data_IF_816580111181
#
_entry.id   IF_816580111181
#
_cell.length_a   1.000
_cell.length_b   1.000
_cell.length_c   1.000
_cell.angle_alpha   90.00
_cell.angle_beta   90.00
_cell.angle_gamma   90.00
#
_symmetry.space_group_name_H-M   'P 1'
#
loop_
_entity.id
_entity.type
_entity.pdbx_description
1 polymer ?
#
# COMPACT_ATOMS: atom_id res chain seq x y z
N UNK A 1 21.88 54.99 -22.77
CA UNK A 1 22.46 54.03 -21.63
C UNK A 1 21.40 53.34 -20.65
N UNK A 2 20.21 54.43 -20.89
CA UNK A 2 19.21 53.54 -19.59
C UNK A 2 17.78 52.63 -20.76
N UNK A 3 17.79 52.53 -22.04
CA UNK A 3 16.85 51.71 -22.38
C UNK A 3 17.06 50.85 -22.70
N UNK A 4 18.30 49.84 -22.63
CA UNK A 4 18.76 48.34 -22.87
C UNK A 4 18.74 47.51 -21.94
N UNK A 5 18.50 48.17 -20.83
CA UNK A 5 18.17 46.75 -19.49
C UNK A 5 16.82 46.57 -18.94
N UNK A 6 16.26 47.33 -19.50
CA UNK A 6 14.85 46.82 -19.19
C UNK A 6 14.20 45.56 -20.43
N UNK A 7 14.47 45.60 -21.51
CA UNK A 7 14.37 44.40 -22.56
C UNK A 7 14.66 43.19 -21.68
N UNK A 8 15.98 43.26 -21.21
CA UNK A 8 16.69 41.86 -21.04
C UNK A 8 15.95 40.82 -19.64
N UNK A 9 15.41 41.39 -18.84
CA UNK A 9 14.18 41.54 -17.37
C UNK A 9 12.95 41.27 -17.83
N UNK A 10 12.11 41.25 -18.72
CA UNK A 10 11.22 41.00 -19.34
C UNK A 10 11.58 39.59 -20.33
N UNK A 11 12.18 39.36 -21.39
CA UNK A 11 12.73 37.97 -21.59
C UNK A 11 12.79 37.35 -20.81
N UNK A 12 13.26 37.28 -20.03
CA UNK A 12 14.19 36.48 -18.59
C UNK A 12 12.80 35.88 -17.56
N UNK A 13 11.70 37.23 -17.93
CA UNK A 13 11.09 36.34 -16.67
C UNK A 13 9.56 35.98 -17.65
N UNK A 14 9.89 36.09 -19.11
CA UNK A 14 8.90 35.14 -19.34
C UNK A 14 9.55 33.76 -20.09
N UNK A 15 10.64 33.61 -19.93
CA UNK A 15 10.98 31.99 -19.60
C UNK A 15 10.52 31.20 -18.79
N UNK A 16 11.13 32.27 -17.19
CA UNK A 16 10.66 31.55 -16.08
C UNK A 16 8.90 30.87 -15.59
N UNK A 17 8.12 31.54 -16.56
CA UNK A 17 6.68 31.02 -16.41
C UNK A 17 6.50 29.80 -17.00
N UNK A 18 7.31 29.00 -17.93
CA UNK A 18 6.92 27.72 -18.82
C UNK A 18 7.00 26.59 -18.29
N UNK A 19 7.50 26.31 -16.81
CA UNK A 19 7.61 25.41 -16.16
C UNK A 19 6.71 24.80 -14.92
N UNK A 20 5.79 25.66 -14.53
CA UNK A 20 4.85 25.22 -13.87
C UNK A 20 3.39 24.96 -14.06
N UNK A 21 3.37 23.70 -14.95
CA UNK A 21 2.46 22.65 -15.21
C UNK A 21 2.63 22.05 -13.80
N UNK A 22 1.80 22.33 -12.64
CA UNK A 22 1.39 21.66 -12.05
C UNK A 22 1.14 20.25 -12.72
N UNK A 23 1.68 19.79 -12.93
CA UNK A 23 1.06 17.79 -13.40
C UNK A 23 0.23 17.36 -12.25
N UNK A 24 -0.97 17.51 -12.32
CA UNK A 24 -2.04 17.11 -11.72
C UNK A 24 -1.69 15.67 -12.26
N UNK A 25 -1.02 14.76 -11.32
CA UNK A 25 -0.53 13.51 -11.64
C UNK A 25 -1.83 12.88 -11.88
N UNK A 26 -1.88 11.96 -12.76
CA UNK A 26 -3.34 11.26 -12.88
C UNK A 26 -3.34 10.41 -12.01
N UNK A 27 -3.93 10.46 -10.96
CA UNK A 27 -4.42 9.60 -10.03
C UNK A 27 -5.79 8.83 -10.42
N UNK A 28 -6.12 7.70 -10.09
CA UNK A 28 -7.26 6.82 -10.74
C UNK A 28 -8.31 7.40 -10.20
N UNK A 29 -9.60 7.16 -10.82
CA UNK A 29 -10.50 7.11 -10.18
C UNK A 29 -10.74 6.98 -8.43
N UNK A 30 -11.47 7.68 -7.70
CA UNK A 30 -11.65 7.17 -6.32
C UNK A 30 -12.18 6.02 -6.06
N UNK A 31 -12.41 5.38 -5.35
CA UNK A 31 -12.58 4.20 -4.86
C UNK A 31 -14.45 4.17 -5.26
N UNK A 32 -14.56 2.98 -5.38
CA UNK A 32 -16.68 3.03 -5.38
C UNK A 32 -17.13 1.89 -4.74
N UNK A 33 -18.27 2.08 -4.08
CA UNK A 33 -19.61 1.32 -3.44
C UNK A 33 -19.37 0.52 -4.62
N UNK A 34 -19.48 -0.88 -4.24
CA UNK A 34 -19.96 -2.12 -5.00
C UNK A 34 -20.86 -2.73 -4.62
N UNK A 35 -21.34 -3.03 -4.04
CA UNK A 35 -22.43 -3.90 -3.41
C UNK A 35 -22.69 -3.84 -1.91
N UNK A 36 -23.78 -3.91 -0.93
CA UNK A 36 -23.99 -4.48 0.25
C UNK A 36 -24.65 -5.74 0.54
N UNK A 37 -24.62 -6.44 1.22
CA UNK A 37 -25.07 -7.28 1.60
C UNK A 37 -26.01 -7.13 1.96
N UNK A 38 -27.06 -8.43 2.53
CA UNK A 38 -27.94 -8.51 2.93
C UNK A 38 -27.66 -8.66 5.07
N UNK A 39 -28.31 -7.80 5.49
CA UNK A 39 -28.06 -7.81 7.16
C UNK A 39 -28.37 -8.58 7.84
N UNK A 40 -27.91 -9.08 8.97
CA UNK A 40 -28.57 -9.97 9.81
C UNK A 40 -28.07 -9.55 11.56
N UNK A 41 -29.45 -10.01 11.59
CA UNK A 41 -29.37 -9.57 13.60
C UNK A 41 -30.03 -10.69 14.62
N UNK A 42 -29.35 -11.29 15.57
CA UNK A 42 -29.38 -12.33 16.23
C UNK A 42 -29.31 -11.97 17.68
N UNK A 43 -29.91 -13.03 18.63
CA UNK A 43 -29.12 -12.60 19.76
C UNK A 43 -28.39 -13.97 20.31
N UNK A 44 -27.86 -14.62 19.26
CA UNK A 44 -26.88 -15.87 19.14
C UNK A 44 -25.77 -15.06 17.78
N UNK A 45 -25.33 -16.16 17.48
CA UNK A 45 -24.30 -15.85 16.55
C UNK A 45 -24.62 -15.39 15.11
N UNK A 46 -24.08 -14.79 14.51
CA UNK A 46 -24.28 -14.33 13.26
C UNK A 46 -23.49 -14.91 11.59
N UNK A 47 -24.12 -14.30 10.60
CA UNK A 47 -22.81 -14.91 9.40
C UNK A 47 -23.28 -14.42 8.90
N UNK A 48 -23.24 -13.36 8.01
CA UNK A 48 -23.45 -12.13 7.19
C UNK A 48 -22.78 -12.65 5.39
N UNK A 49 -23.91 -12.88 4.69
CA UNK A 49 -23.16 -13.45 3.46
C UNK A 49 -22.26 -12.62 3.02
N UNK A 50 -21.02 -12.06 2.39
CA UNK A 50 -20.01 -11.96 1.18
C UNK A 50 -21.32 -11.23 0.12
N UNK A 51 -21.74 -10.05 0.08
CA UNK A 51 -22.17 -9.19 -1.57
C UNK A 51 -21.40 -9.48 -2.67
N UNK A 52 -22.37 -9.23 -3.39
CA UNK A 52 -21.06 -8.93 -4.92
C UNK A 52 -20.15 -8.26 -5.36
N UNK A 53 -19.02 -9.07 -5.59
CA UNK A 53 -17.71 -8.63 -5.10
C UNK A 53 -16.54 -9.54 -6.94
N UNK A 54 -15.80 -8.96 -6.38
CA UNK A 54 -14.55 -9.48 -7.65
C UNK A 54 -13.09 -9.86 -6.64
N UNK A 55 -11.89 -10.16 -7.13
CA UNK A 55 -11.15 -10.35 -6.73
C UNK A 55 -10.07 -8.83 -6.84
N UNK A 56 -9.57 -8.57 -5.04
CA UNK A 56 -9.31 -7.37 -4.99
C UNK A 56 -10.08 -6.54 -4.19
N UNK A 57 -11.15 -6.96 -4.56
CA UNK A 57 -12.43 -5.75 -3.70
C UNK A 57 -12.30 -5.82 -2.35
N UNK A 58 -11.99 -4.36 -1.77
CA UNK A 58 -12.28 -4.58 -0.04
C UNK A 58 -13.47 -4.52 0.30
N UNK A 59 -13.81 -5.60 1.30
CA UNK A 59 -15.03 -5.75 2.30
C UNK A 59 -14.71 -5.02 3.29
N UNK A 60 -15.78 -4.50 4.16
CA UNK A 60 -16.20 -3.84 5.21
C UNK A 60 -17.11 -4.58 5.99
N UNK A 61 -16.98 -5.28 7.27
CA UNK A 61 -17.78 -6.04 8.11
C UNK A 61 -18.21 -5.39 9.10
N UNK A 62 -19.10 -4.00 9.37
CA UNK A 62 -19.67 -3.65 10.35
C UNK A 62 -20.58 -4.32 11.33
N UNK A 63 -20.47 -4.53 12.47
CA UNK A 63 -21.24 -5.13 13.48
C UNK A 63 -21.70 -3.94 14.75
N UNK A 64 -22.62 -4.11 14.69
CA UNK A 64 -23.37 -3.32 15.80
C UNK A 64 -23.92 -4.20 17.45
N UNK A 65 -23.24 -3.95 18.16
CA UNK A 65 -23.89 -4.22 19.65
C UNK A 65 -23.72 -3.35 20.68
N UNK A 66 -24.31 -3.95 21.84
CA UNK A 66 -24.55 -3.24 23.04
C UNK A 66 -22.64 -2.67 23.56
N UNK A 67 -23.01 -1.64 24.04
CA UNK A 67 -21.84 -0.69 24.50
C UNK A 67 -20.71 -1.66 25.34
N UNK A 68 -21.06 -2.67 26.27
CA UNK A 68 -19.68 -3.33 27.05
C UNK A 68 -19.69 -4.83 26.53
N UNK A 69 -20.41 -4.89 25.37
CA UNK A 69 -20.24 -6.17 25.09
C UNK A 69 -19.80 -6.97 23.24
N UNK A 70 -18.39 -6.98 23.52
CA UNK A 70 -17.75 -6.88 22.28
C UNK A 70 -18.19 -8.12 21.33
N UNK A 71 -18.49 -7.79 20.37
CA UNK A 71 -18.61 -8.72 19.20
C UNK A 71 -17.10 -9.34 18.21
N UNK A 72 -17.01 -10.36 18.54
CA UNK A 72 -15.56 -11.45 18.43
C UNK A 72 -15.87 -12.30 16.79
N UNK A 73 -15.33 -12.41 16.21
CA UNK A 73 -14.90 -13.63 15.01
C UNK A 73 -14.65 -14.64 15.59
N UNK A 74 -15.65 -16.03 15.77
CA UNK A 74 -15.70 -17.18 15.91
C UNK A 74 -14.61 -18.06 14.34
N UNK A 75 -15.49 -17.24 13.16
CA UNK A 75 -14.50 -17.85 12.14
C UNK A 75 -14.31 -16.82 11.35
N UNK A 76 -12.88 -16.30 11.19
CA UNK A 76 -12.70 -15.00 10.80
C UNK A 76 -13.28 -15.06 9.21
N UNK A 77 -13.10 -16.16 8.39
CA UNK A 77 -13.31 -16.05 6.52
C UNK A 77 -12.42 -15.15 5.83
N UNK A 78 -11.05 -14.90 6.59
CA UNK A 78 -9.96 -13.61 6.03
C UNK A 78 -10.52 -12.29 6.37
N UNK A 79 -11.37 -11.88 6.86
CA UNK A 79 -11.76 -10.80 7.71
C UNK A 79 -10.41 -11.05 9.38
N UNK A 80 -9.98 -9.37 9.39
CA UNK A 80 -9.19 -9.18 10.37
C UNK A 80 -9.95 -7.66 11.22
N UNK A 81 -9.46 -7.62 12.19
CA UNK A 81 -9.86 -6.14 13.08
C UNK A 81 -9.35 -4.92 12.30
N UNK A 82 -10.64 -4.00 11.69
CA UNK A 82 -9.80 -2.47 11.24
C UNK A 82 -9.44 -1.74 12.73
N UNK A 83 -8.07 -0.94 12.30
CA UNK A 83 -7.59 -0.40 13.61
C UNK A 83 -8.27 0.57 13.67
N UNK A 84 -8.37 1.31 14.96
CA UNK A 84 -9.25 1.93 15.79
C UNK A 84 -10.47 1.63 16.06
N UNK A 85 -11.00 0.70 15.68
CA UNK A 85 -12.29 -0.10 15.64
C UNK A 85 -11.76 -0.86 17.15
N UNK A 86 -12.55 -1.38 18.42
CA UNK A 86 -14.42 -0.79 18.42
C UNK A 86 -13.95 0.58 19.06
N UNK A 87 -15.41 1.12 18.42
CA UNK A 87 -15.90 2.45 18.96
C UNK A 87 -17.38 2.11 20.01
N UNK A 88 -17.24 2.58 21.41
CA UNK A 88 -18.56 2.45 22.35
C UNK A 88 -18.93 3.18 23.21
N UNK A 89 -19.98 3.72 23.17
CA UNK A 89 -20.65 3.92 24.54
C UNK A 89 -21.46 3.46 25.47
N UNK A 90 -21.46 3.99 26.80
CA UNK A 90 -21.74 2.90 27.70
C UNK A 90 -21.24 1.66 28.72
N UNK A 91 -21.81 1.13 29.18
CA UNK A 91 -20.92 -0.17 30.22
C UNK A 91 -22.45 -1.45 29.63
N UNK A 92 -22.01 -2.73 29.97
CA UNK A 92 -22.54 -3.78 30.05
C UNK A 92 -23.51 -3.80 28.83
N UNK A 93 -25.00 -3.99 29.51
CA UNK A 93 -26.00 -3.75 27.84
C UNK A 93 -26.38 -2.03 28.04
N UNK A 94 -25.82 -1.27 28.24
CA UNK A 94 -26.50 -0.06 27.79
C UNK A 94 -25.16 0.96 27.04
N UNK A 95 -25.93 1.65 25.76
CA UNK A 95 -25.19 2.39 25.16
C UNK A 95 -25.35 1.17 23.73
N UNK A 96 -24.26 1.80 22.65
CA UNK A 96 -24.03 1.19 21.45
C UNK A 96 -22.56 1.19 21.09
N UNK A 97 -22.27 -0.27 20.76
CA UNK A 97 -20.51 -0.56 20.01
C UNK A 97 -20.74 -0.71 18.60
N UNK A 98 -19.72 -0.18 18.00
CA UNK A 98 -19.83 -0.41 16.35
C UNK A 98 -17.84 -0.77 16.63
N UNK A 99 -18.30 -2.06 15.81
CA UNK A 99 -16.76 -3.29 15.73
C UNK A 99 -16.91 -3.49 14.53
N UNK A 100 -15.97 -2.60 13.46
CA UNK A 100 -15.62 -2.86 12.38
C UNK A 100 -14.43 -3.96 12.05
N UNK A 101 -14.61 -4.89 10.81
CA UNK A 101 -13.62 -5.87 10.24
C UNK A 101 -13.30 -5.63 8.33
N UNK A 102 -12.48 -6.09 8.43
CA UNK A 102 -12.17 -5.38 6.82
C UNK A 102 -11.18 -7.21 6.45
N UNK A 103 -11.75 -7.54 4.89
CA UNK A 103 -11.39 -8.59 3.99
C UNK A 103 -10.81 -7.63 2.83
N UNK A 104 -9.71 -8.36 2.00
CA UNK A 104 -9.74 -8.27 0.80
C UNK A 104 -10.06 -9.82 -0.10
N UNK A 105 -10.57 -9.39 -1.05
CA UNK A 105 -11.39 -10.81 -1.47
C UNK A 105 -10.22 -11.56 -2.47
N UNK A 106 -9.78 -12.29 -2.28
CA UNK A 106 -8.96 -13.42 -2.69
C UNK A 106 -9.61 -14.31 -3.99
N UNK A 107 -10.97 -14.44 -3.95
CA UNK A 107 -11.83 -14.48 -4.84
C UNK A 107 -12.91 -14.37 -5.21
N UNK A 108 -13.69 -15.02 -6.69
CA UNK A 108 -15.15 -14.12 -6.65
C UNK A 108 -16.06 -14.92 -5.73
N UNK A 109 -15.86 -15.83 -4.69
CA UNK A 109 -16.54 -16.83 -3.82
C UNK A 109 -15.79 -16.97 -2.86
N UNK A 110 -15.89 -15.56 -2.10
CA UNK A 110 -15.53 -16.07 -0.41
C UNK A 110 -16.30 -16.45 0.41
N UNK A 111 -15.89 -17.15 1.58
CA UNK A 111 -16.66 -17.68 2.82
C UNK A 111 -17.22 -16.69 3.76
N UNK A 112 -18.53 -17.31 4.24
CA UNK A 112 -18.64 -15.79 4.97
C UNK A 112 -18.32 -15.90 6.52
N UNK A 113 -18.02 -14.85 7.29
CA UNK A 113 -17.30 -14.95 8.80
C UNK A 113 -18.85 -15.05 9.68
N UNK A 114 -18.24 -15.56 10.53
CA UNK A 114 -19.09 -15.81 11.79
C UNK A 114 -18.29 -15.16 12.68
N UNK A 115 -19.76 -14.24 13.04
CA UNK A 115 -19.66 -13.48 14.60
C UNK A 115 -19.80 -14.10 15.59
N UNK A 116 -19.44 -14.23 16.88
CA UNK A 116 -19.98 -14.99 18.17
C UNK A 116 -20.44 -14.32 18.19
N UNK A 117 -21.55 -14.59 19.30
CA UNK A 117 -22.32 -14.26 20.33
C UNK A 117 -21.51 -13.27 21.08
N UNK A 118 -22.23 -12.00 21.37
CA UNK A 118 -21.58 -10.73 21.93
C UNK A 118 -22.56 -10.52 23.29
N UNK A 119 -23.44 -11.62 23.68
CA UNK A 119 -24.12 -11.35 24.57
C UNK A 119 -25.63 -10.86 24.63
N UNK A 120 -26.04 -10.00 24.50
CA UNK A 120 -27.30 -9.16 23.61
C UNK A 120 -28.04 -9.38 22.90
N UNK A 121 -27.43 -8.63 21.65
CA UNK A 121 -27.61 -8.90 19.91
C UNK A 121 -26.19 -8.49 19.24
N UNK A 122 -26.58 -8.79 17.99
CA UNK A 122 -25.70 -8.21 17.06
C UNK A 122 -26.67 -8.01 15.50
N UNK A 123 -26.21 -6.96 14.88
CA UNK A 123 -26.46 -6.27 14.34
C UNK A 123 -25.20 -6.05 12.92
N UNK A 124 -25.42 -6.85 11.87
CA UNK A 124 -24.49 -7.16 10.99
C UNK A 124 -24.60 -7.24 9.41
N UNK A 125 -23.65 -6.45 9.20
CA UNK A 125 -23.64 -5.87 7.19
C UNK A 125 -22.37 -6.27 6.87
N UNK A 126 -22.10 -6.99 5.25
CA UNK A 126 -20.82 -6.52 4.70
C UNK A 126 -21.10 -5.74 3.68
N UNK A 127 -20.31 -4.32 3.57
CA UNK A 127 -20.13 -3.77 2.63
C UNK A 127 -19.22 -3.81 1.85
N UNK A 128 -19.31 -3.83 0.21
CA UNK A 128 -17.84 -4.27 -0.53
C UNK A 128 -17.57 -2.61 -1.55
N UNK A 129 -16.20 -2.54 -1.39
CA UNK A 129 -15.46 -1.55 -2.16
C UNK A 129 -15.16 -1.73 -3.35
N UNK A 130 -14.54 -1.13 -4.66
CA UNK A 130 -13.99 -1.36 -5.69
C UNK A 130 -12.84 -0.34 -6.04
N UNK A 131 -12.24 -0.94 -6.30
CA UNK A 131 -11.00 0.18 -7.21
C UNK A 131 -10.57 0.92 -5.98
N UNK A 132 -10.20 -0.09 -4.74
CA UNK A 132 -9.41 0.51 -3.74
C UNK A 132 -7.86 -0.70 -3.96
N UNK A 133 -6.95 0.05 -3.73
CA UNK A 133 -5.25 0.07 -4.19
C UNK A 133 -5.37 -1.90 -3.74
N UNK A 134 -4.51 -2.41 -4.87
CA UNK A 134 -4.83 -3.76 -4.85
C UNK A 134 -3.78 -4.34 -4.07
N UNK A 135 -2.64 -3.81 -3.37
CA UNK A 135 -1.49 -4.41 -2.84
C UNK A 135 -1.51 -3.23 -1.24
N UNK A 136 -1.28 -4.03 -0.26
CA UNK A 136 -0.73 -3.24 0.78
C UNK A 136 -2.05 -3.08 1.61
N UNK A 137 -1.63 -2.38 2.56
CA UNK A 137 -2.99 -1.40 3.61
C UNK A 137 -3.90 -0.69 3.15
N UNK A 138 -4.88 -0.89 2.76
CA UNK A 138 -6.14 -0.31 1.88
C UNK A 138 -6.48 1.32 2.42
N UNK A 139 -6.17 1.15 3.55
CA UNK A 139 -6.82 2.98 4.36
C UNK A 139 -5.60 3.42 4.02
N UNK A 140 -6.19 4.33 4.39
CA UNK A 140 -5.10 5.70 4.01
C UNK A 140 -5.01 6.51 5.48
N UNK A 141 -5.90 6.79 6.16
CA UNK A 141 -6.08 6.87 7.79
C UNK A 141 -7.55 5.99 8.06
N UNK A 142 -7.49 5.60 9.49
CA UNK A 142 -8.72 5.40 10.38
C UNK A 142 -8.50 6.37 11.29
N UNK A 143 -9.82 6.91 11.57
CA UNK A 143 -10.05 7.29 12.89
C UNK A 143 -11.75 7.08 13.80
N UNK A 144 -12.21 7.42 14.60
CA UNK A 144 -13.60 7.02 15.03
C UNK A 144 -13.62 8.36 16.33
N UNK A 145 -14.83 8.00 17.15
CA UNK A 145 -15.20 8.72 18.37
C UNK A 145 -16.94 8.15 18.98
N UNK A 146 -16.90 9.12 19.71
CA UNK A 146 -18.49 8.69 20.48
C UNK A 146 -18.78 10.39 20.56
N UNK A 147 -20.35 9.70 20.74
CA UNK A 147 -21.40 11.17 21.25
C UNK A 147 -21.90 10.57 22.22
N UNK A 148 -21.09 11.20 23.36
CA UNK A 148 -22.17 10.06 24.79
C UNK A 148 -23.42 10.77 25.40
N UNK A 149 -23.87 12.34 24.42
CA UNK A 149 -24.80 12.68 25.37
C UNK A 149 -25.97 12.50 23.82
N UNK A 150 -27.18 12.28 24.21
CA UNK A 150 -27.97 11.72 23.30
C UNK A 150 -28.53 13.20 22.74
N UNK A 151 -28.96 12.67 21.12
CA UNK A 151 -29.18 14.32 20.83
C UNK A 151 -29.84 13.94 19.37
N UNK A 152 -30.52 14.28 18.74
CA UNK A 152 -31.04 13.98 17.18
C UNK A 152 -30.32 14.35 15.78
N UNK A 153 -28.85 14.30 16.37
CA UNK A 153 -28.11 14.79 15.20
C UNK A 153 -26.39 14.02 15.81
N UNK A 154 -25.62 13.86 14.90
CA UNK A 154 -24.15 13.43 15.19
C UNK A 154 -23.20 14.22 14.13
N UNK A 155 -22.48 14.69 15.18
CA UNK A 155 -21.12 15.12 14.29
C UNK A 155 -19.91 14.13 14.11
N UNK A 156 -19.80 13.76 13.06
CA UNK A 156 -18.68 12.70 13.19
C UNK A 156 -17.42 13.57 12.45
N UNK A 157 -16.30 13.11 13.31
CA UNK A 157 -15.42 13.99 13.64
C UNK A 157 -14.25 13.29 11.89
N UNK A 158 -13.64 14.44 11.53
CA UNK A 158 -13.29 14.25 10.28
C UNK A 158 -11.75 14.03 10.53
N UNK A 159 -11.08 13.87 9.51
CA UNK A 159 -9.46 12.69 9.36
C UNK A 159 -8.48 13.90 8.45
N UNK A 160 -7.13 13.76 8.42
CA UNK A 160 -6.78 14.46 7.25
C UNK A 160 -5.59 13.17 6.48
N UNK A 161 -6.35 13.03 4.96
CA UNK A 161 -5.68 12.09 3.84
C UNK A 161 -4.71 12.43 3.50
N UNK A 162 -3.72 11.44 3.29
CA UNK A 162 -2.70 11.96 2.64
C UNK A 162 -2.49 11.89 1.23
N UNK A 163 -3.68 10.90 0.92
CA UNK A 163 -3.96 10.84 -0.45
C UNK A 163 -4.70 11.41 -1.07
N UNK A 164 -5.10 11.94 -2.71
CA UNK A 164 -6.14 12.50 -2.94
C UNK A 164 -6.75 11.03 -3.86
N UNK A 165 -8.47 11.47 -4.00
CA UNK A 165 -9.32 10.47 -4.60
C UNK A 165 -9.24 9.53 -3.67
N UNK A 166 -9.62 9.93 -2.37
CA UNK A 166 -9.88 8.72 -0.99
C UNK A 166 -11.18 8.61 -1.15
N UNK A 167 -12.03 7.58 -0.98
CA UNK A 167 -13.52 7.18 -0.58
C UNK A 167 -13.15 7.33 0.94
N UNK A 168 -13.99 8.53 1.39
CA UNK A 168 -14.22 8.48 3.03
C UNK A 168 -15.58 7.25 3.19
N UNK A 169 -15.21 6.63 3.65
CA UNK A 169 -16.50 5.66 4.59
C UNK A 169 -16.95 6.23 5.42
N UNK A 170 -17.80 6.50 6.27
CA UNK A 170 -18.34 6.72 7.81
C UNK A 170 -18.84 5.77 8.27
N UNK A 171 -19.14 5.27 9.11
CA UNK A 171 -20.42 4.63 9.79
C UNK A 171 -20.76 4.89 11.11
N UNK A 172 -21.58 5.12 11.53
CA UNK A 172 -22.68 5.77 12.93
C UNK A 172 -23.29 4.48 13.65
N UNK A 173 -23.07 4.13 14.86
CA UNK A 173 -24.08 2.95 15.61
C UNK A 173 -24.96 3.82 16.09
N UNK A 174 -26.41 3.20 17.01
CA UNK A 174 -27.37 4.33 17.24
C UNK A 174 -27.98 2.97 18.55
N UNK A 175 -28.28 3.08 19.70
CA UNK A 175 -28.52 2.83 21.07
C UNK A 175 -30.41 1.85 20.98
N UNK A 176 -31.06 2.56 20.08
CA UNK A 176 -32.29 2.70 20.01
C UNK A 176 -32.83 1.41 19.35
N UNK A 177 -34.11 0.83 20.14
CA UNK A 177 -34.69 -0.44 19.25
C UNK A 177 -35.33 -0.12 18.20
N UNK A 178 -34.88 0.18 17.06
CA UNK A 178 -35.57 0.00 15.87
C UNK A 178 -34.65 -0.43 14.96
N UNK A 179 -35.78 -1.51 13.64
CA UNK A 179 -35.58 -1.92 12.26
C UNK A 179 -35.22 -0.65 11.61
N UNK A 180 -35.71 0.17 11.64
CA UNK A 180 -36.05 1.08 10.29
C UNK A 180 -34.80 2.24 10.21
N UNK A 181 -34.65 2.64 9.08
CA UNK A 181 -33.45 3.90 9.12
C UNK A 181 -33.81 4.82 9.88
N UNK A 182 -33.20 5.29 10.33
CA UNK A 182 -32.81 6.43 11.36
C UNK A 182 -31.84 7.80 11.20
N UNK A 183 -31.10 8.33 9.97
CA UNK A 183 -29.98 9.00 9.63
C UNK A 183 -30.62 9.47 8.37
N UNK A 184 -30.06 11.27 8.43
CA UNK A 184 -30.71 11.78 7.05
C UNK A 184 -29.64 12.63 6.90
N UNK A 185 -29.49 13.21 6.18
CA UNK A 185 -29.01 14.88 5.58
C UNK A 185 -27.97 14.86 6.16
N UNK A 186 -27.00 14.11 5.88
CA UNK A 186 -24.94 14.09 5.65
C UNK A 186 -24.84 14.92 4.89
N UNK A 187 -24.10 16.08 5.79
CA UNK A 187 -23.52 17.18 5.13
C UNK A 187 -22.22 17.16 5.28
N UNK A 188 -21.53 17.61 4.82
CA UNK A 188 -19.74 18.20 4.64
C UNK A 188 -19.19 18.61 3.56
N UNK A 189 -18.72 19.99 3.51
CA UNK A 189 -18.18 20.58 2.88
C UNK A 189 -16.86 20.03 1.58
N UNK A 190 -15.73 19.32 2.09
CA UNK A 190 -14.72 19.08 1.59
C UNK A 190 -15.32 17.48 0.73
N UNK A 191 -16.56 16.81 1.16
CA UNK A 191 -16.45 15.64 0.41
C UNK A 191 -17.64 15.93 -0.46
N UNK A 192 -17.44 15.12 -1.72
CA UNK A 192 -18.48 15.46 -2.58
C UNK A 192 -19.21 13.99 -3.15
N UNK A 193 -20.06 13.95 -3.54
CA UNK A 193 -20.66 12.79 -3.53
C UNK A 193 -21.28 11.98 -2.81
N UNK A 194 -21.89 12.59 -1.42
CA UNK A 194 -21.66 11.93 -0.58
C UNK A 194 -23.15 11.08 -0.79
N UNK A 195 -23.05 9.59 -0.47
CA UNK A 195 -24.53 9.04 -0.71
C UNK A 195 -24.40 7.43 0.80
N UNK A 196 -25.39 7.52 1.17
CA UNK A 196 -25.92 6.66 2.49
C UNK A 196 -26.07 5.26 1.39
N UNK A 197 -25.12 4.15 2.25
CA UNK A 197 -24.87 2.82 1.72
C UNK A 197 -25.74 1.56 2.36
N UNK A 198 -25.97 2.10 3.82
CA UNK A 198 -26.75 1.54 4.62
C UNK A 198 -27.42 1.92 5.54
N UNK A 199 -28.81 2.04 6.02
CA UNK A 199 -29.56 2.62 7.19
C UNK A 199 -30.28 1.68 7.77
N UNK A 200 -30.02 0.90 8.89
CA UNK A 200 -30.98 -0.20 9.90
C UNK A 200 -30.64 -0.30 10.77
N UNK A 201 -31.35 -1.08 11.93
CA UNK A 201 -31.30 -2.04 12.82
C UNK A 201 -32.06 -2.85 13.11
N UNK A 202 -32.03 -3.51 14.22
CA UNK A 202 -32.75 -4.61 15.16
C UNK A 202 -33.52 -3.68 16.01
N UNK A 203 -34.84 -5.12 16.61
CA UNK A 203 -35.37 -4.77 18.02
C UNK A 203 -35.18 -5.80 18.89
N UNK A 204 -34.00 -6.84 18.01
CA UNK A 204 -33.89 -7.82 19.11
C UNK A 204 -32.85 -7.17 20.41
N UNK A 205 -33.09 -8.10 21.35
CA UNK A 205 -32.22 -7.69 22.33
C UNK A 205 -33.08 -6.38 22.98
N UNK A 206 -31.91 -5.71 23.19
CA UNK A 206 -31.85 -3.91 23.42
C UNK A 206 -31.89 -3.58 22.03
N UNK A 207 -31.55 -3.43 20.96
CA UNK A 207 -31.82 -3.51 19.65
C UNK A 207 -30.87 -2.27 19.50
N UNK A 208 -30.61 -1.67 18.51
CA UNK A 208 -29.56 -1.12 18.00
C UNK A 208 -29.29 -1.02 16.47
N UNK A 209 -28.85 -0.34 15.95
CA UNK A 209 -28.35 -0.50 14.55
C UNK A 209 -26.98 0.50 14.24
N UNK A 210 -26.84 0.94 12.96
CA UNK A 210 -25.97 1.99 12.02
C UNK A 210 -26.48 1.97 10.76
N UNK A 211 -25.45 2.91 10.49
CA UNK A 211 -25.84 3.67 9.32
C UNK A 211 -24.32 3.73 8.29
N UNK A 212 -24.37 3.41 7.44
CA UNK A 212 -23.34 3.75 6.60
C UNK A 212 -22.95 4.76 5.45
N UNK A 213 -22.54 6.15 5.05
CA UNK A 213 -22.72 6.61 3.97
C UNK A 213 -21.10 6.82 3.63
N UNK A 214 -20.72 7.03 2.35
CA UNK A 214 -19.23 7.33 1.87
C UNK A 214 -19.19 8.35 0.77
N UNK A 215 -18.20 9.22 0.95
CA UNK A 215 -17.69 10.53 -0.34
C UNK A 215 -16.34 10.46 0.19
N UNK A 216 -16.41 11.59 -1.40
CA UNK A 216 -15.26 11.25 -2.38
C UNK A 216 -14.10 12.46 -2.07
N UNK A 217 -13.28 12.51 -1.30
CA UNK A 217 -12.35 13.73 -1.02
C UNK A 217 -11.40 13.77 -2.04
N UNK A 218 -11.82 14.55 -3.17
CA UNK A 218 -10.89 14.98 -4.43
C UNK A 218 -9.55 15.48 -3.85
N UNK A 219 -9.13 15.89 -3.22
CA UNK A 219 -7.85 16.51 -2.70
C UNK A 219 -7.06 15.90 -1.35
N UNK A 220 -5.63 15.69 -1.13
CA UNK A 220 -5.49 15.14 0.24
C UNK A 220 -5.51 16.18 0.65
N UNK A 221 -5.86 15.96 2.29
CA UNK A 221 -6.31 17.20 3.21
C UNK A 221 -6.98 16.75 4.54
N UNK A 222 -7.46 17.75 4.96
CA UNK A 222 -8.51 17.42 6.14
C UNK A 222 -9.72 17.27 5.43
N UNK A 223 -10.93 15.95 5.72
CA UNK A 223 -12.12 15.75 5.14
C UNK A 223 -13.46 17.29 6.19
N UNK A 224 -12.57 17.81 6.98
CA UNK A 224 -13.50 18.57 7.59
C UNK A 224 -14.77 17.24 8.20
N UNK A 225 -15.48 17.88 9.59
CA UNK A 225 -16.60 17.11 10.30
C UNK A 225 -17.98 16.44 9.38
N UNK A 226 -18.06 16.02 9.04
CA UNK A 226 -19.50 15.55 8.55
C UNK A 226 -20.71 15.63 9.92
N UNK A 227 -21.82 16.31 9.65
CA UNK A 227 -23.12 16.11 10.21
C UNK A 227 -23.86 15.24 9.93
N UNK A 228 -25.20 14.60 10.41
CA UNK A 228 -26.29 14.33 9.91
C UNK A 228 -27.52 14.46 11.28
N UNK A 229 -28.50 14.00 10.42
CA UNK A 229 -29.66 14.23 11.20
C UNK A 229 -30.24 13.01 11.80
N UNK A 230 -30.59 12.66 13.17
CA UNK A 230 -30.95 11.32 13.54
C UNK A 230 -32.45 11.57 13.78
N UNK A 231 -33.51 10.93 13.51
CA UNK A 231 -34.96 10.60 14.18
C UNK A 231 -35.45 10.41 15.33
N UNK A 232 -34.35 10.02 16.29
CA UNK A 232 -34.62 9.48 17.63
C UNK A 232 -33.50 10.16 18.30
N UNK A 233 -33.33 10.62 19.59
CA UNK A 233 -32.44 11.08 20.15
C UNK A 233 -31.66 10.15 21.23
N UNK A 234 -30.78 9.80 20.78
CA UNK A 234 -29.51 8.35 20.52
C UNK A 234 -28.65 8.97 20.78
N UNK A 235 -27.27 8.53 21.42
CA UNK A 235 -26.02 8.02 21.83
C UNK A 235 -25.67 7.34 20.44
N UNK A 236 -24.05 7.92 20.19
CA UNK A 236 -23.41 7.22 18.86
C UNK A 236 -22.24 7.06 19.51
N UNK A 237 -21.84 5.84 18.51
CA UNK A 237 -20.31 5.49 18.50
C UNK A 237 -20.12 5.83 16.86
N UNK A 238 -18.87 5.75 16.22
CA UNK A 238 -18.62 6.18 15.26
C UNK A 238 -17.20 6.06 14.82
N UNK A 239 -16.78 5.44 13.07
CA UNK A 239 -15.30 5.40 12.68
C UNK A 239 -15.43 6.11 10.83
N UNK A 240 -14.60 6.79 10.93
CA UNK A 240 -14.25 7.22 9.92
C UNK A 240 -13.28 6.41 9.09
N UNK A 241 -13.28 6.14 7.98
CA UNK A 241 -12.80 5.07 6.85
C UNK A 241 -12.23 5.60 5.49
N UNK A 242 -10.92 6.14 5.43
CA UNK A 242 -10.00 6.58 3.92
C UNK A 242 -9.47 5.23 3.48
N UNK A 243 -10.36 4.95 1.98
CA UNK A 243 -9.73 3.91 1.46
C UNK A 243 -8.66 4.35 0.09
N UNK A 244 -8.31 3.82 0.18
CA UNK A 244 -7.09 4.59 -0.82
C UNK A 244 -7.44 3.99 -2.42
N UNK A 245 -7.36 5.05 -3.22
CA UNK A 245 -7.28 4.71 -4.80
C UNK A 245 -6.27 3.90 -5.31
N UNK A 246 -6.24 3.27 -6.30
CA UNK A 246 -4.98 2.66 -6.99
C UNK A 246 -4.29 3.57 -7.65
N UNK A 247 -3.01 3.14 -7.31
CA UNK A 247 -1.82 4.11 -7.95
C UNK A 247 -1.79 3.88 -9.60
N UNK A 248 -1.90 4.77 -10.15
CA UNK A 248 -1.79 5.14 -11.85
C UNK A 248 -0.35 5.25 -12.06
N UNK A 249 0.35 4.91 -13.34
CA UNK A 249 1.53 5.14 -13.37
C UNK A 249 2.70 4.96 -12.38
N UNK A 250 3.00 4.10 -11.65
CA UNK A 250 3.60 3.77 -11.00
C UNK A 250 4.11 2.20 -11.70
N UNK A 251 5.56 2.06 -12.14
CA UNK A 251 6.25 1.23 -12.52
C UNK A 251 5.80 -0.26 -11.37
N UNK A 252 5.69 -1.42 -12.47
CA UNK A 252 5.32 -2.63 -11.87
C UNK A 252 6.43 -3.51 -11.51
N UNK A 253 6.64 -4.68 -10.63
CA UNK A 253 7.20 -5.66 -10.96
C UNK A 253 6.35 -6.37 -12.15
N UNK A 254 7.29 -7.05 -12.84
CA UNK A 254 6.68 -7.91 -13.47
C UNK A 254 7.14 -9.65 -13.71
N UNK A 255 8.67 -10.00 -13.42
CA UNK A 255 8.86 -11.05 -12.89
C UNK A 255 10.08 -10.89 -12.75
N UNK A 256 10.78 -12.15 -12.05
CA UNK A 256 12.09 -12.35 -11.88
C UNK A 256 13.02 -13.25 -12.50
N UNK A 257 14.11 -13.78 -13.35
CA UNK A 257 14.74 -14.53 -13.84
C UNK A 257 15.44 -15.96 -12.67
N UNK A 258 15.43 -16.81 -13.56
CA UNK A 258 16.77 -18.24 -12.38
C UNK A 258 17.57 -17.55 -12.64
N UNK A 259 18.23 -17.48 -11.23
CA UNK A 259 19.62 -16.96 -10.83
C UNK A 259 20.42 -17.99 -11.47
N UNK A 260 21.72 -17.35 -11.75
CA UNK A 260 22.67 -18.04 -12.21
C UNK A 260 24.28 -17.45 -11.30
N UNK A 261 24.53 -19.00 -10.79
CA UNK A 261 25.57 -18.58 -9.73
C UNK A 261 26.68 -19.75 -9.63
N UNK A 262 28.45 -19.42 -9.42
CA UNK A 262 29.30 -20.71 -9.57
C UNK A 262 30.61 -19.54 -9.13
N UNK A 263 31.55 -20.39 -9.41
CA UNK A 263 33.19 -19.39 -9.45
C UNK A 263 33.61 -19.24 -11.04
N UNK A 264 32.65 -19.02 -12.09
CA UNK A 264 33.08 -18.95 -13.23
C UNK A 264 32.05 -17.46 -13.86
N UNK A 265 32.30 -17.61 -15.10
CA UNK A 265 31.43 -16.74 -15.54
C UNK A 265 29.72 -17.69 -15.33
N UNK A 266 28.59 -16.01 -15.24
CA UNK A 266 27.52 -16.62 -15.27
C UNK A 266 26.43 -15.62 -16.61
N UNK A 267 25.41 -16.45 -16.78
CA UNK A 267 24.72 -15.92 -17.89
C UNK A 267 23.49 -16.17 -16.99
N UNK A 268 22.70 -15.61 -16.38
CA UNK A 268 21.31 -15.39 -15.95
C UNK A 268 20.04 -14.99 -16.89
N UNK A 269 19.24 -16.11 -17.07
CA UNK A 269 18.15 -15.97 -18.42
C UNK A 269 17.42 -14.62 -18.09
N UNK A 270 17.25 -13.87 -19.14
CA UNK A 270 15.55 -12.76 -18.88
C UNK A 270 14.19 -13.75 -18.68
N UNK A 271 13.60 -13.36 -17.71
CA UNK A 271 12.07 -13.00 -17.25
C UNK A 271 11.44 -13.01 -18.42
N UNK A 272 10.27 -13.42 -18.00
CA UNK A 272 8.86 -12.92 -18.83
C UNK A 272 8.86 -11.24 -18.71
N UNK A 273 8.81 -10.81 -20.21
CA UNK A 273 9.01 -9.59 -20.19
C UNK A 273 8.11 -9.35 -21.82
N UNK A 274 7.58 -7.78 -21.75
CA UNK A 274 7.22 -7.47 -23.10
C UNK A 274 8.19 -6.34 -23.18
N UNK A 275 8.38 -5.72 -24.42
CA UNK A 275 8.91 -4.53 -25.39
C UNK A 275 8.88 -3.55 -24.36
N UNK A 276 9.74 -2.91 -24.26
CA UNK A 276 10.33 -1.51 -23.65
C UNK A 276 9.77 -1.85 -21.92
N UNK A 277 9.95 -2.62 -21.32
CA UNK A 277 9.90 -3.25 -20.06
C UNK A 277 11.49 -2.88 -19.61
N UNK A 278 11.82 -2.55 -18.25
CA UNK A 278 13.01 -2.83 -17.88
C UNK A 278 13.65 -3.50 -17.07
N UNK A 279 14.71 -3.90 -17.23
CA UNK A 279 15.36 -4.81 -16.64
C UNK A 279 16.75 -4.81 -15.78
N UNK A 280 16.48 -5.18 -14.75
CA UNK A 280 17.70 -4.97 -13.55
C UNK A 280 18.52 -6.16 -13.51
N UNK A 281 20.07 -5.81 -13.75
CA UNK A 281 20.40 -7.29 -13.56
C UNK A 281 21.61 -7.07 -12.25
N UNK A 282 21.22 -7.78 -11.05
CA UNK A 282 22.13 -7.79 -9.66
C UNK A 282 23.23 -8.81 -10.27
N UNK A 283 23.87 -8.19 -9.42
CA UNK A 283 25.71 -9.58 -9.23
C UNK A 283 25.97 -9.06 -8.25
N UNK A 284 26.24 -9.75 -7.34
CA UNK A 284 26.76 -10.56 -6.01
C UNK A 284 28.21 -11.14 -6.59
N UNK A 285 29.20 -10.51 -5.37
CA UNK A 285 30.65 -11.06 -5.89
C UNK A 285 31.53 -10.51 -4.56
N UNK A 286 32.91 -11.47 -4.68
CA UNK A 286 33.43 -11.06 -3.27
C UNK A 286 33.78 -9.34 -3.43
N UNK A 287 33.93 -8.73 -2.24
CA UNK A 287 34.29 -7.20 -1.99
C UNK A 287 35.55 -6.68 -3.15
N UNK A 288 36.35 -7.23 -2.61
CA UNK A 288 37.74 -6.67 -3.98
C UNK A 288 37.71 -7.19 -5.48
N UNK A 289 37.01 -8.25 -5.88
CA UNK A 289 36.40 -8.61 -7.04
C UNK A 289 35.61 -7.55 -8.12
N UNK A 290 35.99 -7.00 -8.83
CA UNK A 290 35.07 -6.42 -10.22
C UNK A 290 34.26 -7.51 -10.65
N UNK A 291 32.83 -6.81 -10.71
CA UNK A 291 31.74 -7.68 -12.20
C UNK A 291 32.20 -6.45 -13.22
N UNK A 292 32.34 -7.65 -14.19
CA UNK A 292 32.07 -6.73 -15.66
C UNK A 292 31.55 -7.99 -16.44
N UNK A 293 30.81 -7.21 -17.33
CA UNK A 293 29.64 -7.95 -18.27
C UNK A 293 30.94 -8.36 -19.76
N UNK A 294 31.64 -9.79 -19.87
CA UNK A 294 32.07 -10.45 -21.41
C UNK A 294 31.59 -10.39 -22.60
N UNK A 295 30.28 -10.58 -22.23
CA UNK A 295 28.95 -9.56 -23.87
C UNK A 295 27.38 -9.19 -22.43
N UNK A 296 27.70 -7.66 -22.93
CA UNK A 296 26.75 -7.29 -21.90
C UNK A 296 25.17 -7.12 -22.66
N UNK A 297 25.23 -7.62 -24.14
CA UNK A 297 23.68 -7.81 -24.68
C UNK A 297 22.70 -6.96 -23.97
N UNK A 298 23.24 -5.33 -24.14
CA UNK A 298 22.43 -3.70 -23.98
C UNK A 298 22.32 -3.55 -22.44
N UNK A 299 22.65 -4.18 -21.52
CA UNK A 299 22.54 -3.70 -20.09
C UNK A 299 24.38 -2.32 -20.20
N UNK A 300 24.08 -1.96 -19.03
CA UNK A 300 24.79 -0.84 -18.49
C UNK A 300 25.05 -0.70 -17.52
N UNK A 301 25.94 -0.18 -16.62
CA UNK A 301 25.63 0.23 -15.22
C UNK A 301 24.83 1.18 -14.86
N UNK A 302 23.99 0.76 -13.53
CA UNK A 302 23.47 1.50 -12.83
C UNK A 302 23.94 2.94 -11.91
N UNK A 303 24.02 4.22 -11.98
CA UNK A 303 24.69 5.05 -11.29
C UNK A 303 24.61 4.92 -9.79
N UNK A 304 25.55 5.40 -8.88
CA UNK A 304 25.92 4.87 -7.80
C UNK A 304 26.10 2.99 -7.90
N UNK A 305 26.37 2.30 -8.70
CA UNK A 305 26.87 0.57 -8.67
C UNK A 305 28.61 0.88 -9.12
N UNK A 306 29.53 -0.43 -8.65
CA UNK A 306 28.74 -1.00 -7.61
C UNK A 306 28.68 -0.18 -6.11
N UNK A 307 28.59 -0.76 -4.72
CA UNK A 307 28.95 -0.76 -3.65
C UNK A 307 29.05 -2.17 -3.29
N UNK A 308 30.63 -1.91 -1.91
CA UNK A 308 31.60 -2.89 -1.75
C UNK A 308 32.04 -2.95 -0.31
N UNK A 309 32.31 -3.54 0.58
CA UNK A 309 32.68 -4.11 1.77
C UNK A 309 34.10 -4.85 1.53
N UNK A 310 35.23 -4.41 2.15
CA UNK A 310 36.02 -5.56 2.18
C UNK A 310 37.19 -5.09 1.04
N UNK A 311 38.48 -6.04 0.69
CA UNK A 311 39.15 -6.11 -0.16
C UNK A 311 39.33 -7.45 -0.35
N UNK A 312 39.88 -8.00 -1.84
CA UNK A 312 40.50 -8.90 -2.38
C UNK A 312 38.77 -9.70 -2.33
N UNK A 313 39.17 -11.41 -1.55
CA UNK A 313 37.64 -12.26 -1.44
C UNK A 313 36.97 -12.04 -0.16
N UNK A 314 37.10 -11.04 0.50
CA UNK A 314 36.52 -10.51 1.58
C UNK A 314 35.77 -9.59 1.72
N UNK A 315 34.53 -9.54 2.37
CA UNK A 315 33.42 -9.20 2.18
C UNK A 315 32.24 -9.14 1.15
N UNK A 316 31.35 -8.45 0.69
CA UNK A 316 30.52 -8.46 -0.58
C UNK A 316 30.48 -7.02 -1.25
N UNK A 317 30.32 -7.27 -2.91
CA UNK A 317 29.98 -6.33 -3.58
C UNK A 317 28.94 -6.18 -4.52
N UNK A 318 27.92 -5.53 -4.30
CA UNK A 318 26.71 -5.55 -5.07
C UNK A 318 26.90 -4.53 -6.57
N UNK A 319 26.73 -5.16 -7.44
CA UNK A 319 26.72 -3.93 -9.05
C UNK A 319 25.59 -4.65 -9.55
N UNK A 320 24.85 -3.77 -9.88
CA UNK A 320 23.83 -3.07 -10.88
C UNK A 320 23.35 -3.23 -12.48
N UNK A 321 23.34 -3.52 -12.95
CA UNK A 321 22.64 -3.16 -14.44
C UNK A 321 21.57 -2.95 -14.95
N UNK A 322 21.27 -2.60 -16.03
CA UNK A 322 19.81 -2.07 -16.21
C UNK A 322 19.87 -2.27 -17.98
N UNK A 323 19.13 -2.75 -18.80
CA UNK A 323 18.47 -2.84 -19.96
C UNK A 323 17.23 -2.26 -20.09
N UNK A 324 16.76 -1.86 -21.37
CA UNK A 324 15.13 -2.26 -21.73
C UNK A 324 15.41 -3.12 -22.74
N UNK A 325 14.23 -3.72 -22.44
CA UNK A 325 13.66 -4.76 -23.53
C UNK A 325 13.20 -4.21 -24.86
N UNK A 326 14.05 -4.47 -25.80
CA UNK A 326 13.76 -4.19 -27.26
C UNK A 326 12.59 -5.00 -28.22
N UNK A 327 12.63 -6.15 -27.32
CA UNK A 327 11.70 -7.62 -28.05
C UNK A 327 11.25 -8.47 -26.78
N UNK A 328 10.45 -9.36 -27.61
CA UNK A 328 9.89 -10.35 -26.33
C UNK A 328 10.83 -11.49 -26.15
N UNK A 329 12.47 -11.59 -26.58
CA UNK A 329 12.90 -12.43 -26.74
C UNK A 329 14.19 -11.89 -26.53
N UNK A 330 15.02 -11.47 -25.35
CA UNK A 330 16.12 -10.93 -25.25
C UNK A 330 17.31 -11.58 -25.30
N UNK A 331 18.28 -11.66 -25.66
CA UNK A 331 19.73 -12.57 -25.84
C UNK A 331 20.20 -12.23 -23.66
N UNK A 332 20.52 -13.39 -23.22
CA UNK A 332 21.14 -13.44 -21.85
C UNK A 332 22.84 -12.75 -21.64
N UNK A 333 22.39 -11.63 -21.44
CA UNK A 333 23.95 -11.22 -20.85
C UNK A 333 25.05 -12.11 -20.09
N UNK A 334 26.07 -12.42 -20.47
CA UNK A 334 27.25 -12.37 -19.76
C UNK A 334 28.06 -12.01 -18.30
N UNK A 335 28.10 -12.21 -17.32
CA UNK A 335 29.01 -11.43 -16.08
C UNK A 335 30.44 -12.29 -16.79
N UNK A 336 31.70 -11.54 -16.71
CA UNK A 336 32.96 -12.49 -16.84
C UNK A 336 33.38 -12.80 -14.91
N UNK A 337 33.67 -13.64 -15.01
CA UNK A 337 34.23 -14.20 -14.27
C UNK A 337 35.28 -13.76 -13.11
N UNK A 338 34.91 -13.10 -11.85
CA UNK A 338 35.21 -12.13 -11.14
C UNK A 338 36.54 -12.57 -10.39
N UNK A 339 36.71 -14.14 -9.90
CA UNK A 339 37.50 -14.57 -9.44
C UNK A 339 37.35 -15.66 -8.25
N UNK A 340 36.63 -15.60 -7.34
CA UNK A 340 36.36 -15.95 -6.20
C UNK A 340 34.53 -16.92 -6.75
N UNK A 341 33.91 -16.05 -6.86
CA UNK A 341 32.05 -16.46 -6.90
C UNK A 341 31.56 -15.06 -7.42
N UNK A 342 30.32 -15.88 -8.37
CA UNK A 342 29.55 -14.96 -8.65
C UNK A 342 28.00 -15.54 -8.82
N UNK A 343 27.48 -14.44 -7.75
CA UNK A 343 25.60 -14.51 -7.59
C UNK A 343 25.20 -13.63 -8.75
N UNK A 344 24.00 -13.70 -10.10
CA UNK A 344 23.61 -12.96 -10.80
C UNK A 344 21.92 -13.25 -11.09
N UNK A 345 20.97 -12.62 -10.70
CA UNK A 345 19.71 -12.53 -11.64
C UNK A 345 18.93 -11.54 -12.15
N UNK A 346 18.08 -11.54 -12.74
CA UNK A 346 17.66 -10.22 -13.38
C UNK A 346 15.96 -9.99 -13.32
N UNK A 347 15.72 -9.05 -12.56
CA UNK A 347 14.59 -8.70 -12.42
C UNK A 347 13.81 -7.52 -13.22
N UNK A 348 12.48 -8.00 -14.13
CA UNK A 348 11.73 -7.43 -14.61
C UNK A 348 10.67 -6.52 -14.28
N UNK A 349 10.76 -5.13 -14.98
CA UNK A 349 9.54 -4.11 -14.61
C UNK A 349 9.34 -3.02 -15.53
N UNK A 350 7.78 -3.12 -15.62
CA UNK A 350 6.71 -2.26 -16.42
C UNK A 350 6.20 -1.33 -16.03
N UNK A 351 5.44 -0.57 -17.43
CA UNK A 351 5.73 0.85 -16.87
C UNK A 351 6.36 1.91 -16.67
N UNK A 352 7.86 1.52 -16.90
CA UNK A 352 8.65 2.55 -17.07
C UNK A 352 8.55 3.58 -18.17
N UNK A 353 9.46 4.64 -18.15
CA UNK A 353 8.80 5.44 -19.19
C UNK A 353 9.99 5.01 -20.65
N UNK A 354 9.12 4.99 -21.54
CA UNK A 354 9.66 3.98 -22.50
C UNK A 354 10.88 4.37 -23.30
N UNK A 355 11.30 6.03 -23.14
CA UNK A 355 12.88 6.06 -23.57
C UNK A 355 13.43 7.28 -22.82
N UNK A 356 14.39 7.71 -22.94
CA UNK A 356 15.66 8.36 -21.98
C UNK A 356 15.84 7.22 -21.18
N UNK A 357 16.61 8.17 -20.04
CA UNK A 357 17.11 7.72 -18.88
C UNK A 357 15.82 7.54 -18.20
N UNK A 358 15.75 6.25 -17.30
CA UNK A 358 14.81 5.23 -16.08
C UNK A 358 14.72 6.23 -15.28
N UNK A 359 15.83 6.63 -14.90
CA UNK A 359 16.15 6.74 -13.11
C UNK A 359 15.77 8.30 -12.85
N UNK A 360 14.99 8.29 -11.79
CA UNK A 360 14.74 9.83 -11.11
C UNK A 360 15.76 9.94 -10.20
N UNK A 361 16.14 8.87 -9.11
CA UNK A 361 17.12 9.34 -8.41
C UNK A 361 17.89 7.75 -7.88
N UNK A 362 19.32 7.57 -8.15
CA UNK A 362 19.97 6.62 -7.21
C UNK A 362 20.99 6.83 -6.41
N UNK A 363 20.72 6.07 -5.21
CA UNK A 363 21.44 5.87 -3.86
C UNK A 363 22.09 4.74 -3.67
N UNK A 364 23.34 4.85 -2.92
CA UNK A 364 24.08 3.69 -2.71
C UNK A 364 24.81 3.76 -1.35
N UNK A 365 25.21 3.08 -0.36
CA UNK A 365 25.70 2.72 0.98
C UNK A 365 26.32 1.80 1.42
N UNK A 366 27.21 1.79 2.17
CA UNK A 366 28.06 0.54 2.69
C UNK A 366 28.01 0.34 4.90
N UNK A 367 27.51 -0.79 4.65
CA UNK A 367 27.12 -1.49 6.20
C UNK A 367 28.79 -1.82 6.20
N UNK A 368 29.84 -2.24 6.80
CA UNK A 368 31.01 -2.51 7.02
C UNK A 368 30.68 -3.28 8.33
N UNK A 369 30.20 -3.14 9.10
CA UNK A 369 29.88 -3.99 10.42
C UNK A 369 28.92 -4.58 10.20
N UNK A 370 29.66 -5.90 10.54
CA UNK A 370 28.54 -7.27 10.78
C UNK A 370 27.47 -7.02 11.61
N UNK A 371 25.81 -7.72 11.10
CA UNK A 371 24.76 -7.33 11.95
C UNK A 371 23.58 -8.14 11.30
N UNK A 372 22.73 -8.64 12.07
CA UNK A 372 21.67 -8.76 11.82
C UNK A 372 20.42 -8.16 11.21
N UNK A 373 20.87 -6.79 11.23
CA UNK A 373 19.98 -6.07 10.38
C UNK A 373 20.78 -5.04 9.61
N UNK A 374 19.93 -4.17 8.91
CA UNK A 374 20.48 -2.99 7.49
C UNK A 374 19.45 -2.00 7.67
N UNK A 375 20.02 -0.91 7.61
CA UNK A 375 19.76 0.30 6.95
C UNK A 375 20.03 0.45 5.75
N UNK A 376 19.12 0.61 4.84
CA UNK A 376 19.05 1.02 3.72
C UNK A 376 18.60 2.98 3.95
N UNK A 377 19.42 3.50 3.11
CA UNK A 377 19.57 4.96 3.42
C UNK A 377 18.67 5.56 2.60
N UNK A 378 17.50 6.36 3.00
CA UNK A 378 16.26 6.95 2.16
C UNK A 378 17.42 7.83 0.35
N UNK A 379 16.64 8.25 -0.27
CA UNK A 379 17.07 9.08 -1.01
C UNK A 379 15.47 10.02 -1.27
N UNK A 380 15.70 11.20 -2.60
CA UNK A 380 14.71 12.32 -2.40
C UNK A 380 14.17 11.83 -3.79
N UNK A 381 13.04 11.98 -4.06
CA UNK A 381 12.53 11.63 -5.28
C UNK A 381 11.93 12.74 -5.58
N UNK A 382 12.44 13.10 -7.00
CA UNK A 382 11.68 14.42 -7.42
C UNK A 382 10.28 14.59 -8.15
N UNK A 383 10.01 13.03 -8.61
CA UNK A 383 8.59 12.97 -9.51
C UNK A 383 8.12 12.10 -8.59
N UNK A 384 6.66 11.99 -8.24
CA UNK A 384 5.73 11.20 -7.69
C UNK A 384 5.41 10.03 -8.49
N UNK A 385 4.52 9.36 -8.36
CA UNK A 385 4.66 7.74 -8.97
C UNK A 385 5.90 7.06 -8.95
N UNK A 386 6.71 7.42 -8.30
CA UNK A 386 7.94 6.28 -8.54
C UNK A 386 8.30 5.11 -8.12
N UNK A 387 8.53 4.29 -8.40
CA UNK A 387 8.66 2.73 -7.91
C UNK A 387 10.03 2.44 -7.42
N UNK A 388 10.65 2.82 -5.95
CA UNK A 388 12.00 2.29 -5.65
C UNK A 388 12.36 1.17 -5.36
N UNK A 389 13.16 0.70 -6.20
CA UNK A 389 14.11 -0.39 -5.91
C UNK A 389 15.14 -0.74 -4.82
N UNK A 390 14.87 -1.38 -3.83
CA UNK A 390 16.59 -1.81 -2.54
C UNK A 390 16.52 -2.77 -3.15
N UNK A 391 18.30 -2.65 -3.04
CA UNK A 391 19.03 -4.16 -2.80
C UNK A 391 19.89 -4.17 -1.87
N UNK A 392 20.23 -5.33 -1.45
CA UNK A 392 21.18 -5.85 -0.29
C UNK A 392 21.67 -7.08 -0.48
N UNK A 393 23.55 -6.72 -0.56
CA UNK A 393 24.02 -7.98 -0.56
C UNK A 393 24.17 -8.37 0.61
N UNK A 394 25.36 -9.62 0.72
CA UNK A 394 25.50 -10.63 1.85
C UNK A 394 26.54 -11.39 2.05
N UNK A 395 27.48 -11.03 2.58
CA UNK A 395 28.84 -12.42 2.75
C UNK A 395 28.81 -13.67 3.15
N UNK A 396 27.18 -13.98 3.66
CA UNK A 396 27.12 -15.14 4.37
C UNK A 396 27.11 -16.40 3.48
N UNK A 397 28.06 -17.76 3.94
CA UNK A 397 28.31 -18.54 2.54
C UNK A 397 26.81 -19.44 2.81
N UNK A 398 25.43 -19.11 2.06
CA UNK A 398 24.32 -19.56 2.41
C UNK A 398 23.61 -19.60 1.12
N UNK A 399 22.85 -20.19 0.26
CA UNK A 399 22.19 -20.09 -0.78
C UNK A 399 20.19 -19.88 -0.05
N UNK A 400 20.08 -20.14 0.96
CA UNK A 400 19.20 -20.15 1.46
C UNK A 400 18.78 -17.97 1.93
N UNK A 401 17.83 -18.37 2.16
CA UNK A 401 17.08 -16.88 2.60
C UNK A 401 17.54 -16.23 3.57
N UNK A 402 18.18 -14.90 4.07
CA UNK A 402 18.57 -14.23 5.18
C UNK A 402 18.16 -12.76 5.78
N UNK A 403 16.84 -12.41 4.81
CA UNK A 403 16.02 -11.16 5.19
C UNK A 403 15.13 -11.81 5.19
N UNK A 404 14.04 -10.96 6.09
CA UNK A 404 12.81 -11.48 7.06
C UNK A 404 11.48 -10.43 7.08
N UNK A 405 12.38 -9.25 7.11
CA UNK A 405 11.47 -8.22 7.59
C UNK A 405 11.77 -6.49 7.30
N UNK A 406 11.14 -5.74 6.74
CA UNK A 406 10.99 -4.53 6.40
C UNK A 406 10.27 -3.63 6.99
N UNK A 407 10.61 -2.44 7.10
CA UNK A 407 10.20 -1.01 7.87
C UNK A 407 10.18 -0.34 7.01
N UNK A 408 9.63 1.02 6.41
CA UNK A 408 9.96 2.26 6.35
C UNK A 408 8.25 3.32 6.40
N UNK A 409 8.22 4.13 6.58
CA UNK A 409 6.99 4.73 7.32
C UNK A 409 6.51 5.99 6.03
N UNK A 410 7.20 5.58 4.78
CA UNK A 410 7.03 6.81 3.93
C UNK A 410 6.62 6.29 2.73
N UNK A 411 6.80 4.84 2.59
CA UNK A 411 6.72 4.43 1.21
C UNK A 411 4.99 3.22 1.49
N UNK A 412 4.80 3.40 0.45
CA UNK A 412 2.98 2.43 0.52
C UNK A 412 2.75 1.22 1.20
N UNK A 413 4.05 0.25 0.59
CA UNK A 413 3.83 -0.68 0.98
C UNK A 413 4.96 -1.49 1.47
N UNK A 414 5.72 -0.97 2.78
CA UNK A 414 7.31 -1.23 3.01
C UNK A 414 6.81 -2.66 3.06
N UNK A 415 5.92 -3.14 3.47
CA UNK A 415 6.19 -4.85 4.77
C UNK A 415 5.74 -5.76 3.47
N UNK A 416 6.01 -6.12 2.98
CA UNK A 416 5.58 -7.78 2.34
C UNK A 416 6.39 -8.48 1.22
N UNK A 417 7.07 -7.40 0.00
CA UNK A 417 7.33 -7.96 -0.92
C UNK A 417 8.65 -8.06 -1.53
N UNK A 418 9.37 -8.82 -1.02
CA UNK A 418 10.73 -9.41 -1.12
C UNK A 418 10.60 -10.06 -2.37
N UNK A 419 11.21 -9.39 -3.53
CA UNK A 419 10.96 -10.22 -5.00
C UNK A 419 12.05 -11.09 -4.86
N UNK A 420 13.27 -11.34 -4.20
CA UNK A 420 14.04 -12.62 -4.17
C UNK A 420 15.45 -12.58 -3.19
N UNK A 421 15.18 -13.14 -2.33
CA UNK A 421 16.47 -13.51 -1.51
C UNK A 421 17.14 -14.96 -1.47
N UNK A 422 18.49 -14.90 -2.22
CA UNK A 422 18.89 -16.29 -2.30
C UNK A 422 20.36 -15.75 -2.12
N UNK A 423 21.26 -16.55 -2.49
CA UNK A 423 22.43 -16.60 -2.62
C UNK A 423 23.41 -18.03 -3.13
N UNK A 424 24.52 -17.92 -3.37
CA UNK A 424 25.09 -19.37 -3.32
C UNK A 424 26.27 -19.67 -2.38
N UNK A 425 26.65 -21.31 -2.05
CA UNK A 425 27.58 -21.46 -0.86
C UNK A 425 28.54 -22.53 -2.15
N UNK A 426 28.94 -21.30 -3.52
CA UNK A 426 30.32 -21.39 -3.93
C UNK A 426 31.41 -20.33 -3.83
N UNK A 427 32.29 -21.25 -3.88
CA UNK A 427 33.80 -20.37 -3.39
C UNK A 427 33.50 -19.87 -1.67
N UNK A 428 33.58 -18.36 -1.44
CA UNK A 428 33.18 -18.08 -0.23
C UNK A 428 32.12 -17.77 0.27
N UNK A 429 30.61 -17.35 -1.05
CA UNK A 429 29.68 -17.50 -1.53
C UNK A 429 28.92 -16.25 -1.08
N UNK A 430 27.88 -16.22 -1.16
CA UNK A 430 26.90 -14.74 -1.17
C UNK A 430 25.78 -14.59 -1.59
N UNK A 431 25.40 -13.77 -1.37
CA UNK A 431 24.12 -12.96 -2.01
C UNK A 431 23.36 -12.12 -1.49
N UNK A 432 21.99 -11.72 -2.14
CA UNK A 432 21.44 -10.68 -2.31
C UNK A 432 20.05 -10.99 -2.13
N UNK A 433 19.57 -9.69 -1.13
CA UNK A 433 18.07 -9.81 -1.47
C UNK A 433 17.59 -8.46 -2.14
N UNK A 434 16.12 -8.09 -2.54
CA UNK A 434 15.36 -7.16 -3.62
C UNK A 434 14.59 -6.81 -3.23
N UNK A 435 13.98 -5.43 -2.98
CA UNK A 435 12.78 -5.15 -2.54
C UNK A 435 12.26 -3.83 -3.34
N UNK A 436 10.89 -3.66 -3.51
CA UNK A 436 10.54 -2.65 -4.70
C UNK A 436 9.35 -1.84 -3.92
N UNK A 437 8.89 -0.63 -3.46
CA UNK A 437 7.77 -0.13 -3.33
C UNK A 437 7.92 1.43 -3.97
N UNK A 438 6.31 1.40 -3.77
CA UNK A 438 6.27 2.25 -4.46
C UNK A 438 5.93 4.02 -3.75
N UNK A 439 6.54 4.80 -4.36
CA UNK A 439 6.53 6.61 -3.72
C UNK A 439 5.28 7.26 -4.65
N UNK A 440 4.15 7.52 -4.13
CA UNK A 440 3.20 8.09 -4.72
C UNK A 440 3.42 9.59 -5.00
N UNK A 441 4.39 10.16 -3.38
CA UNK A 441 4.03 11.66 -3.46
C UNK A 441 5.99 11.97 -4.05
N UNK A 442 6.41 12.93 -4.37
CA UNK A 442 7.64 13.40 -4.50
C UNK A 442 8.23 13.85 -3.48
N UNK A 443 8.96 13.61 -2.92
CA UNK A 443 10.13 13.45 -1.92
C UNK A 443 10.57 12.73 -1.65
N UNK A 444 11.12 12.32 0.16
CA UNK A 444 12.33 11.67 0.67
C UNK A 444 11.19 10.32 1.14
N UNK A 445 12.65 9.43 0.72
CA UNK A 445 11.55 8.23 0.80
C UNK A 445 12.02 7.52 2.58
N UNK A 446 12.59 7.91 3.09
CA UNK A 446 13.42 7.52 4.78
C UNK A 446 13.71 6.52 4.52
N UNK A 447 14.31 6.32 5.69
CA UNK A 447 15.38 4.87 5.51
C UNK A 447 14.29 3.74 5.91
N UNK A 448 14.92 2.96 5.50
CA UNK A 448 14.23 1.12 4.87
C UNK A 448 15.65 0.20 6.17
N UNK A 449 14.63 -0.40 7.25
CA UNK A 449 15.34 -1.34 8.35
C UNK A 449 14.56 -2.51 8.05
#
# INVERSE_FOLDING_TARGET
MKKHFLIGLITSLLMLVSALTIVNDAQAAPPTFQAAGTAVSSIGTASPAWPAHEINDVALLFVESTGGQAATLSAPAGFVALTNSPQATGAGTAGTRITVFWARATSSSMSTPTIADAGNHVYAQIITYRGVITTCNPFDITGGGVKAVASTSVTVTGVTTTVADTLIVQAVARDNASAAAQFNSQTNANLTSIAERADAGTAQGNGGGFAVWDGVMAAAGATGDTTANIDNSVVNAFLTIALKPPTTGIPAYKSEGTADSGTGTATPAWPTHAIDDLALLFVESAGGEAVTLSDAQGFSAVLNSPQATGAGTAGTRLSVFWARATSTSMAAPTVADPGNHVYAQILTYSGVTTSGDPWNVTGGGVKAVASTSVTVTGVTTTVANTLIVQAVSRDNDSAAAAFSAQTNATLLCVSTDERTDAGTASGNGGGFAVWDDAKPTAGATGDTT
#
